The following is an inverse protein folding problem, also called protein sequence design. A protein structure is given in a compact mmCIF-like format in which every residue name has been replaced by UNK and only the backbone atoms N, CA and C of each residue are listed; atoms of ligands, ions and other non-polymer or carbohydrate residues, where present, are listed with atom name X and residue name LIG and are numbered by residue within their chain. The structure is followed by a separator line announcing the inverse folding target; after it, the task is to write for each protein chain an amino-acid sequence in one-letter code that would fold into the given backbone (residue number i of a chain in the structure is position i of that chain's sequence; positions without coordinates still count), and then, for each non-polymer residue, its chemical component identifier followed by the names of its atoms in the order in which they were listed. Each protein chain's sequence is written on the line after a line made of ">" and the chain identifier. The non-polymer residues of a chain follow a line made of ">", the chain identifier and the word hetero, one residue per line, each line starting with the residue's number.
data_IF_541817976159
#
_entry.id   IF_541817976159
#
_cell.length_a   1.000
_cell.length_b   1.000
_cell.length_c   1.000
_cell.angle_alpha   90.00
_cell.angle_beta   90.00
_cell.angle_gamma   90.00
#
_symmetry.space_group_name_H-M   'P 1'
#
loop_
_entity.id
_entity.type
_entity.pdbx_description
1 polymer ?
#
# COMPACT_ATOMS: atom_id res chain seq x y z
N UNK A 1 -29.91 10.89 -11.86
CA UNK A 1 -31.51 10.72 -11.77
C UNK A 1 -31.77 9.31 -11.40
N UNK A 2 -32.39 8.96 -10.53
CA UNK A 2 -33.03 7.47 -10.47
C UNK A 2 -34.04 7.75 -9.21
N UNK A 3 -35.54 7.68 -9.55
CA UNK A 3 -36.16 7.80 -8.59
C UNK A 3 -36.51 6.60 -8.00
N UNK A 4 -36.94 6.34 -7.15
CA UNK A 4 -37.00 5.14 -6.11
C UNK A 4 -38.38 5.10 -5.37
N UNK A 5 -39.51 4.64 -5.68
CA UNK A 5 -40.52 5.15 -5.05
C UNK A 5 -40.48 4.58 -3.60
N UNK A 6 -41.38 5.25 -2.73
CA UNK A 6 -41.35 4.25 -1.25
C UNK A 6 -42.90 4.07 -1.47
N UNK A 7 -43.12 2.38 -1.25
CA UNK A 7 -44.06 2.00 -1.01
C UNK A 7 -44.69 2.18 0.29
N UNK A 8 -45.84 2.89 0.79
CA UNK A 8 -46.41 3.09 1.91
C UNK A 8 -46.93 1.48 2.41
N UNK A 9 -47.18 1.27 3.06
CA UNK A 9 -47.58 0.10 4.07
C UNK A 9 -49.04 0.58 4.66
N UNK A 10 -49.99 0.05 4.29
CA UNK A 10 -51.70 0.70 4.68
C UNK A 10 -51.47 -0.58 5.58
N UNK A 11 -52.05 -0.07 7.25
CA UNK A 11 -52.47 -1.29 8.30
C UNK A 11 -54.20 -0.82 8.32
N UNK A 12 -54.70 -1.87 7.63
CA UNK A 12 -55.75 -2.06 7.58
C UNK A 12 -56.67 -2.54 9.01
N UNK A 13 -56.90 -1.52 9.85
CA UNK A 13 -57.90 -2.13 11.14
C UNK A 13 -59.32 -2.23 10.43
N UNK A 14 -59.71 -3.34 10.67
CA UNK A 14 -61.00 -4.23 10.55
C UNK A 14 -62.09 -3.39 11.33
N UNK A 15 -63.18 -2.78 10.84
CA UNK A 15 -64.61 -2.09 11.29
C UNK A 15 -65.12 -3.98 11.74
N UNK A 16 -65.74 -3.66 12.69
CA UNK A 16 -66.97 -4.72 13.07
C UNK A 16 -68.21 -3.78 13.30
N UNK A 17 -68.67 -3.69 12.67
CA UNK A 17 -70.17 -2.73 12.81
C UNK A 17 -71.53 -3.94 12.95
N UNK A 18 -72.43 -3.45 14.13
CA UNK A 18 -72.91 -4.15 14.58
C UNK A 18 -73.86 -3.34 15.43
N UNK A 19 -75.04 -3.24 15.06
CA UNK A 19 -76.20 -3.19 15.46
C UNK A 19 -76.73 -2.22 16.68
N UNK A 20 -78.00 -1.22 16.27
CA UNK A 20 -78.47 -0.50 16.92
C UNK A 20 -79.04 0.41 18.33
N UNK A 21 -79.03 1.55 18.20
CA UNK A 21 -79.83 2.69 19.32
C UNK A 21 -79.17 2.52 20.47
N UNK A 22 -78.49 3.36 21.25
CA UNK A 22 -78.99 4.21 22.74
C UNK A 22 -77.82 5.55 22.58
N UNK A 23 -78.13 6.34 22.62
CA UNK A 23 -77.68 7.49 22.96
C UNK A 23 -76.89 7.98 24.35
N UNK A 24 -75.78 7.76 24.94
CA UNK A 24 -75.64 8.73 25.82
C UNK A 24 -74.82 9.87 25.64
N UNK A 25 -75.27 11.09 26.28
CA UNK A 25 -74.31 12.50 25.77
C UNK A 25 -72.99 12.26 26.65
N UNK A 26 -71.86 12.81 26.12
CA UNK A 26 -70.77 12.45 27.02
C UNK A 26 -69.75 13.44 26.20
N UNK A 27 -69.63 15.04 26.40
CA UNK A 27 -68.42 15.98 26.34
C UNK A 27 -67.27 15.50 24.90
N UNK A 28 -67.37 17.02 24.06
CA UNK A 28 -66.63 16.90 23.09
C UNK A 28 -65.09 16.60 23.71
N UNK A 29 -64.18 16.02 22.97
CA UNK A 29 -63.14 16.96 22.84
C UNK A 29 -62.71 17.07 21.18
N UNK A 30 -62.24 18.08 20.98
CA UNK A 30 -61.83 18.23 19.49
C UNK A 30 -60.83 17.80 19.00
N UNK A 31 -61.10 16.85 18.09
CA UNK A 31 -59.77 15.88 17.23
C UNK A 31 -59.16 17.47 16.57
N UNK A 32 -57.20 17.74 17.53
CA UNK A 32 -56.67 18.03 16.71
C UNK A 32 -56.27 17.80 15.51
N UNK A 33 -55.80 18.98 14.57
CA UNK A 33 -55.15 18.40 13.68
C UNK A 33 -53.99 17.71 13.43
N UNK A 34 -53.12 17.30 12.61
CA UNK A 34 -51.58 15.99 12.65
C UNK A 34 -50.80 17.52 12.87
N UNK A 35 -51.04 18.67 11.93
CA UNK A 35 -49.99 19.48 11.90
C UNK A 35 -50.16 20.25 13.36
N UNK A 36 -50.81 20.08 14.24
CA UNK A 36 -50.84 20.75 15.38
C UNK A 36 -50.12 19.43 16.71
N UNK A 37 -50.14 18.36 16.27
CA UNK A 37 -49.70 17.22 16.89
C UNK A 37 -48.63 17.23 16.80
N UNK A 38 -47.82 17.67 15.68
CA UNK A 38 -46.63 17.55 15.39
C UNK A 38 -45.62 18.72 15.76
N UNK A 39 -46.64 19.68 15.58
CA UNK A 39 -45.69 21.00 16.08
C UNK A 39 -45.28 21.11 17.77
N UNK A 40 -46.73 20.17 18.26
CA UNK A 40 -46.21 20.24 19.88
C UNK A 40 -45.40 19.09 20.32
N UNK A 41 -45.48 17.91 19.52
CA UNK A 41 -44.42 16.70 19.45
C UNK A 41 -42.90 17.76 19.42
N UNK A 42 -42.64 18.46 18.30
CA UNK A 42 -41.52 19.56 18.44
C UNK A 42 -41.33 20.17 19.41
N UNK A 43 -41.97 20.69 19.75
CA UNK A 43 -41.62 21.51 21.14
C UNK A 43 -41.15 20.66 22.38
N UNK A 44 -41.83 19.61 22.26
CA UNK A 44 -41.80 18.78 23.20
C UNK A 44 -40.06 17.76 23.42
N UNK A 45 -39.74 17.60 21.88
CA UNK A 45 -38.76 17.09 21.77
C UNK A 45 -37.44 17.34 22.31
N UNK A 46 -36.41 17.08 22.57
CA UNK A 46 -34.72 16.88 23.04
C UNK A 46 -34.32 17.91 22.21
N UNK A 47 -33.14 18.82 22.33
CA UNK A 47 -32.46 19.41 21.63
C UNK A 47 -31.28 19.00 21.31
N UNK A 48 -30.60 17.79 22.24
CA UNK A 48 -29.60 17.05 21.90
C UNK A 48 -29.47 16.73 20.73
N UNK A 49 -28.18 16.82 19.88
CA UNK A 49 -28.05 16.22 18.49
C UNK A 49 -26.95 14.92 18.33
N UNK A 50 -26.97 14.07 18.34
CA UNK A 50 -26.17 13.04 18.33
C UNK A 50 -25.82 12.29 16.55
N UNK A 51 -24.64 12.29 16.42
CA UNK A 51 -24.08 11.92 15.61
C UNK A 51 -22.90 10.91 15.83
N UNK A 52 -23.57 10.08 15.27
CA UNK A 52 -22.88 8.68 14.92
C UNK A 52 -21.66 8.64 13.54
N UNK A 53 -20.44 8.04 13.65
CA UNK A 53 -19.77 7.96 13.21
C UNK A 53 -19.53 6.24 13.49
N UNK A 54 -19.61 5.44 11.78
CA UNK A 54 -19.97 5.17 10.80
C UNK A 54 -21.05 5.63 10.85
N UNK A 55 -21.91 6.31 9.25
CA UNK A 55 -23.41 6.11 8.80
C UNK A 55 -24.18 4.42 9.36
N UNK A 56 -25.52 4.82 9.32
CA UNK A 56 -26.48 3.31 9.24
C UNK A 56 -25.90 3.00 8.38
N UNK A 57 -25.80 1.80 7.94
CA UNK A 57 -25.92 1.00 6.81
C UNK A 57 -24.00 0.91 6.24
N UNK A 58 -23.56 1.52 6.63
CA UNK A 58 -21.64 1.49 6.82
C UNK A 58 -21.04 0.34 6.08
N UNK A 59 -20.52 0.48 5.06
CA UNK A 59 -19.68 -0.92 4.80
C UNK A 59 -17.97 -0.70 5.11
N UNK A 60 -17.20 -1.16 4.91
CA UNK A 60 -15.51 -1.36 4.98
C UNK A 60 -15.11 -0.60 6.26
N UNK A 61 -15.65 -0.83 7.28
CA UNK A 61 -15.82 0.65 7.99
C UNK A 61 -13.89 0.42 8.87
N UNK A 62 -13.47 1.17 9.16
CA UNK A 62 -11.70 0.81 9.89
C UNK A 62 -12.15 0.38 10.85
N UNK A 63 -11.06 -0.34 11.58
CA UNK A 63 -10.89 -0.58 12.70
C UNK A 63 -10.88 0.20 14.35
N UNK A 64 -9.66 1.12 14.14
CA UNK A 64 -9.62 1.75 15.19
C UNK A 64 -10.15 3.26 15.17
N UNK A 65 -9.82 4.26 14.11
CA UNK A 65 -10.57 5.42 14.41
C UNK A 65 -12.06 5.70 13.54
N UNK A 66 -12.51 4.92 12.83
CA UNK A 66 -13.61 4.67 12.24
C UNK A 66 -15.20 4.63 13.26
N UNK A 67 -14.74 4.57 14.19
CA UNK A 67 -16.19 4.12 15.27
C UNK A 67 -16.00 5.53 16.29
N UNK A 68 -17.12 6.65 16.38
CA UNK A 68 -17.11 7.42 17.42
C UNK A 68 -18.62 7.82 17.27
N UNK A 69 -19.04 8.50 18.93
CA UNK A 69 -20.24 9.18 19.11
C UNK A 69 -19.73 10.22 19.19
N UNK A 70 -20.55 11.56 18.82
CA UNK A 70 -20.41 12.77 19.27
C UNK A 70 -22.09 13.22 19.64
N UNK A 71 -22.26 14.25 20.57
CA UNK A 71 -23.36 14.81 20.81
C UNK A 71 -23.14 16.32 20.90
N UNK A 72 -24.05 17.18 20.22
CA UNK A 72 -24.21 18.86 20.63
C UNK A 72 -25.57 18.72 21.40
N UNK A 73 -25.42 20.10 22.09
CA UNK A 73 -27.01 20.26 22.95
C UNK A 73 -27.26 19.67 23.90
N UNK A 74 -26.09 18.44 24.49
CA UNK A 74 -26.41 17.57 25.21
C UNK A 74 -25.55 16.74 25.99
N UNK A 75 -25.42 15.66 26.72
CA UNK A 75 -24.56 15.00 27.27
C UNK A 75 -24.90 13.50 26.84
N UNK A 76 -24.26 12.85 26.40
CA UNK A 76 -24.28 11.32 26.51
C UNK A 76 -24.54 10.25 27.46
N UNK A 77 -25.85 9.80 27.70
CA UNK A 77 -25.94 8.87 28.91
C UNK A 77 -25.59 7.38 28.75
N UNK A 78 -26.02 6.67 27.57
CA UNK A 78 -25.27 5.65 27.31
C UNK A 78 -25.29 5.53 25.86
N UNK A 79 -23.55 4.44 25.18
CA UNK A 79 -23.46 4.04 24.46
C UNK A 79 -23.64 2.78 24.40
N UNK A 80 -23.90 2.08 23.68
CA UNK A 80 -23.77 0.48 23.16
C UNK A 80 -23.48 0.02 22.34
N UNK A 81 -22.50 0.21 22.02
CA UNK A 81 -21.94 -1.43 20.41
C UNK A 81 -21.66 -2.62 20.91
N UNK A 82 -22.46 -3.60 20.06
CA UNK A 82 -22.75 -4.72 19.87
C UNK A 82 -22.25 -5.67 18.45
N UNK A 83 -21.89 -6.56 18.73
CA UNK A 83 -21.67 -7.43 17.66
C UNK A 83 -23.49 -8.15 17.12
N UNK A 84 -22.92 -8.58 15.69
CA UNK A 84 -24.40 -9.06 15.55
C UNK A 84 -25.23 -10.51 16.21
N UNK A 85 -24.44 -10.85 16.84
CA UNK A 85 -24.02 -12.71 18.06
C UNK A 85 -24.74 -11.71 19.21
N UNK A 86 -24.61 -10.28 19.35
CA UNK A 86 -24.77 -10.44 20.81
C UNK A 86 -23.74 -9.66 21.71
N UNK A 87 -22.48 -10.17 21.06
CA UNK A 87 -21.55 -9.77 21.80
C UNK A 87 -21.63 -8.21 22.13
N UNK A 88 -21.01 -7.79 23.44
CA UNK A 88 -20.41 -6.08 23.96
C UNK A 88 -19.01 -5.90 23.16
N UNK A 89 -19.14 -4.97 22.85
CA UNK A 89 -17.77 -3.78 22.90
C UNK A 89 -17.67 -3.42 23.43
N UNK A 90 -16.41 -3.14 24.29
CA UNK A 90 -15.88 -1.85 25.24
C UNK A 90 -15.85 -0.71 24.71
N UNK A 91 -16.39 0.22 25.30
CA UNK A 91 -15.82 1.83 24.88
C UNK A 91 -16.18 2.83 25.85
N UNK A 92 -15.54 4.09 25.79
CA UNK A 92 -16.27 5.07 27.00
C UNK A 92 -16.36 6.47 26.65
N UNK A 93 -16.97 6.59 27.36
CA UNK A 93 -17.64 8.27 27.01
C UNK A 93 -16.90 8.92 27.65
N UNK A 94 -16.46 10.16 27.09
CA UNK A 94 -15.58 11.36 27.66
C UNK A 94 -15.73 11.40 28.51
N UNK A 95 -15.01 12.49 29.71
CA UNK A 95 -15.51 12.60 30.92
C UNK A 95 -16.66 13.92 30.84
N UNK A 96 -16.43 14.27 29.34
CA UNK A 96 -17.19 15.52 29.33
C UNK A 96 -18.86 15.23 28.52
N UNK A 97 -18.97 13.83 28.70
CA UNK A 97 -19.99 13.20 28.22
C UNK A 97 -20.20 13.67 27.19
N UNK A 98 -19.47 14.13 25.87
CA UNK A 98 -19.87 14.86 24.84
C UNK A 98 -18.85 13.81 23.33
N UNK A 99 -18.55 13.13 23.99
CA UNK A 99 -17.90 11.57 23.08
C UNK A 99 -18.30 10.94 23.56
N UNK A 100 -17.96 9.97 22.33
CA UNK A 100 -17.82 8.23 22.78
C UNK A 100 -16.95 7.37 21.82
N UNK A 101 -16.16 6.33 22.30
CA UNK A 101 -15.17 5.41 21.04
C UNK A 101 -15.17 4.23 21.92
N UNK A 102 -14.81 3.10 20.81
CA UNK A 102 -14.43 1.76 21.50
C UNK A 102 -13.37 1.71 22.34
N UNK A 103 -13.14 0.86 23.20
CA UNK A 103 -11.56 0.99 24.26
C UNK A 103 -10.51 0.39 23.08
N UNK A 104 -10.81 -0.60 22.16
CA UNK A 104 -10.15 -1.50 21.09
C UNK A 104 -10.43 -1.34 19.48
N UNK A 105 -9.59 -1.87 19.06
CA UNK A 105 -9.67 -2.32 17.71
C UNK A 105 -11.01 -3.21 17.29
N UNK A 106 -11.62 -2.57 16.21
CA UNK A 106 -13.00 -3.35 16.09
C UNK A 106 -12.45 -4.76 15.31
N UNK A 107 -13.25 -5.72 15.42
CA UNK A 107 -13.31 -7.50 14.93
C UNK A 107 -13.10 -6.84 13.35
N UNK A 108 -12.13 -7.24 12.74
CA UNK A 108 -12.83 -7.46 11.24
C UNK A 108 -13.60 -8.17 10.80
N UNK A 109 -14.36 -7.87 9.55
CA UNK A 109 -15.53 -8.75 8.72
C UNK A 109 -16.62 -9.21 9.66
N UNK A 110 -16.82 -8.74 10.74
CA UNK A 110 -18.01 -7.97 11.58
C UNK A 110 -18.67 -7.31 11.70
N UNK A 111 -20.04 -7.36 11.00
CA UNK A 111 -21.34 -6.33 11.51
C UNK A 111 -21.75 -5.65 12.87
N UNK A 112 -21.49 -4.48 13.28
CA UNK A 112 -21.91 -4.00 14.79
C UNK A 112 -23.56 -3.25 14.24
N UNK A 113 -23.73 -2.98 15.61
CA UNK A 113 -24.80 -2.60 16.15
C UNK A 113 -24.56 -1.10 17.29
N UNK A 114 -24.66 -0.09 16.83
CA UNK A 114 -24.64 1.46 17.58
C UNK A 114 -25.70 1.55 18.43
N UNK A 115 -25.86 1.80 19.50
CA UNK A 115 -27.02 2.92 19.90
C UNK A 115 -26.19 3.54 20.93
N UNK A 116 -27.15 5.11 20.71
CA UNK A 116 -26.19 5.95 21.97
C UNK A 116 -28.29 6.91 22.32
N UNK A 117 -27.57 7.01 23.81
CA UNK A 117 -28.67 7.98 23.72
C UNK A 117 -28.28 9.19 25.05
N UNK A 118 -28.73 10.84 24.82
CA UNK A 118 -28.06 11.88 25.43
C UNK A 118 -29.34 12.40 25.83
N UNK A 119 -28.98 13.26 26.73
CA UNK A 119 -29.73 14.46 27.54
C UNK A 119 -29.64 15.70 27.29
N UNK A 120 -30.95 16.67 26.90
CA UNK A 120 -30.55 17.95 27.03
C UNK A 120 -30.17 18.36 28.09
N UNK A 121 -30.12 20.01 28.20
CA UNK A 121 -29.96 20.39 29.44
C UNK A 121 -31.60 20.46 29.95
N UNK A 122 -32.61 20.05 29.27
CA UNK A 122 -34.20 20.37 30.11
C UNK A 122 -34.59 18.44 30.55
N UNK A 123 -33.15 17.51 30.69
CA UNK A 123 -33.65 16.77 30.48
C UNK A 123 -34.02 15.58 29.69
N UNK A 124 -34.29 15.69 28.26
CA UNK A 124 -35.02 15.22 27.45
C UNK A 124 -34.19 14.85 26.71
N UNK A 125 -34.59 13.21 26.84
CA UNK A 125 -34.12 12.38 25.47
C UNK A 125 -33.70 12.16 24.53
N UNK A 126 -32.60 12.23 23.70
CA UNK A 126 -32.54 11.80 22.59
C UNK A 126 -31.75 10.07 21.88
N UNK A 127 -32.27 9.48 21.30
CA UNK A 127 -32.02 8.66 20.60
C UNK A 127 -30.94 8.88 19.16
N UNK A 128 -29.98 7.94 19.04
CA UNK A 128 -29.77 7.57 17.84
C UNK A 128 -29.05 6.08 17.53
N UNK A 129 -29.62 5.27 16.48
CA UNK A 129 -28.57 4.29 15.91
C UNK A 129 -28.13 4.21 14.93
N UNK A 130 -27.16 3.58 14.80
CA UNK A 130 -26.50 2.82 13.37
C UNK A 130 -26.14 0.96 13.46
N UNK A 131 -26.11 0.82 11.95
CA UNK A 131 -25.51 -0.61 11.74
C UNK A 131 -24.35 -0.55 10.96
N UNK A 132 -23.53 -1.08 10.71
CA UNK A 132 -22.13 -0.59 10.03
C UNK A 132 -21.44 -2.57 9.71
N UNK A 133 -20.44 -2.48 8.87
CA UNK A 133 -19.71 -3.78 8.89
C UNK A 133 -18.12 -3.26 8.52
N UNK A 134 -17.73 -3.62 9.69
CA UNK A 134 -16.19 -3.53 9.50
C UNK A 134 -14.92 -3.97 8.14
N UNK A 135 -14.04 -3.68 8.02
CA UNK A 135 -13.33 -4.62 6.38
C UNK A 135 -13.52 -5.49 6.72
N UNK A 136 -13.44 -6.49 5.62
CA UNK A 136 -12.90 -7.53 5.27
C UNK A 136 -11.90 -7.60 4.52
N UNK A 137 -10.97 -8.68 4.27
CA UNK A 137 -9.94 -9.23 3.74
C UNK A 137 -10.71 -9.18 1.89
N UNK A 138 -11.83 -9.39 1.95
CA UNK A 138 -12.28 -9.59 0.75
C UNK A 138 -12.56 -8.63 0.07
N UNK A 139 -13.28 -7.52 0.58
CA UNK A 139 -13.76 -6.24 0.35
C UNK A 139 -12.70 -5.36 0.43
N UNK A 140 -11.38 -5.59 1.07
CA UNK A 140 -10.23 -4.28 1.41
C UNK A 140 -9.07 -4.63 0.55
N UNK A 141 -8.39 -3.33 0.36
CA UNK A 141 -6.83 -3.81 -0.14
C UNK A 141 -6.01 -2.95 0.72
N UNK A 142 -4.71 -3.49 0.47
CA UNK A 142 -3.48 -2.66 0.94
C UNK A 142 -1.99 -2.72 -0.20
N UNK A 143 -1.74 -2.05 0.18
CA UNK A 143 -0.07 -1.91 -1.17
C UNK A 143 0.98 -2.34 0.15
N UNK A 144 2.07 -3.46 -0.09
CA UNK A 144 3.30 -3.61 0.12
C UNK A 144 3.99 -2.36 -0.16
N UNK A 145 5.31 -1.87 0.38
CA UNK A 145 5.75 -0.91 -0.40
C UNK A 145 7.49 -0.82 0.15
N UNK A 146 7.76 -0.52 -0.66
CA UNK A 146 9.86 -0.65 -0.31
C UNK A 146 9.87 1.12 -0.65
N UNK A 147 11.20 1.38 -0.25
CA UNK A 147 11.98 1.21 1.37
C UNK A 147 11.18 1.12 2.36
N UNK A 148 11.58 0.22 3.59
CA UNK A 148 11.00 0.60 4.57
C UNK A 148 11.18 1.59 5.59
N UNK A 149 10.08 1.60 6.50
CA UNK A 149 11.07 2.57 7.61
C UNK A 149 12.02 2.56 8.19
N UNK A 150 12.59 3.77 8.52
CA UNK A 150 13.85 4.46 8.61
C UNK A 150 15.02 3.18 7.95
N UNK A 151 14.69 2.84 7.22
CA UNK A 151 16.14 2.71 5.93
C UNK A 151 16.95 3.73 5.06
N UNK A 152 18.23 2.87 5.16
CA UNK A 152 18.94 3.87 4.53
C UNK A 152 19.40 3.10 2.83
N UNK A 153 18.75 3.80 1.61
CA UNK A 153 19.42 3.05 0.67
C UNK A 153 20.13 4.18 -0.46
N UNK A 154 20.50 3.28 -1.17
CA UNK A 154 21.29 4.53 -2.88
C UNK A 154 20.23 5.10 -3.76
N UNK A 155 20.49 5.93 -4.04
CA UNK A 155 20.30 7.72 -5.24
C UNK A 155 19.46 6.89 -6.41
N UNK A 156 19.36 5.58 -6.83
CA UNK A 156 18.55 4.61 -7.84
C UNK A 156 17.23 4.13 -6.96
N UNK A 157 16.99 4.06 -5.69
CA UNK A 157 15.60 3.40 -5.22
C UNK A 157 14.30 4.02 -5.44
N UNK A 158 13.81 3.75 -6.38
CA UNK A 158 12.57 4.15 -6.20
C UNK A 158 11.23 4.31 -5.13
N UNK A 159 10.36 4.65 -4.61
CA UNK A 159 9.69 4.42 -3.65
C UNK A 159 8.66 3.43 -4.52
N UNK A 160 8.25 1.89 -4.57
CA UNK A 160 7.64 0.97 -5.28
C UNK A 160 5.89 0.59 -4.15
N UNK A 161 4.94 0.70 -4.86
CA UNK A 161 4.20 0.09 -3.99
C UNK A 161 3.34 -0.82 -4.72
N UNK A 162 3.30 -2.19 -4.05
CA UNK A 162 2.48 -3.56 -4.87
C UNK A 162 1.30 -3.88 -3.91
N UNK A 163 -0.04 -3.40 -4.32
CA UNK A 163 -1.00 -3.51 -4.29
C UNK A 163 -2.02 -5.16 -4.14
N UNK A 164 -2.32 -5.52 -3.02
CA UNK A 164 -2.42 -6.98 -2.72
C UNK A 164 -3.48 -7.59 -4.21
N UNK A 165 -4.16 -6.30 -4.29
CA UNK A 165 -5.52 -6.35 -5.29
C UNK A 165 -5.71 -5.71 -6.56
N UNK A 166 -6.08 -5.75 -8.03
CA UNK A 166 -6.01 -4.88 -8.57
C UNK A 166 -7.03 -3.80 -8.47
N UNK A 167 -6.40 -2.50 -8.50
CA UNK A 167 -6.48 -1.09 -8.80
C UNK A 167 -7.29 -0.80 -10.31
N UNK A 168 -8.67 -0.50 -10.06
CA UNK A 168 -9.56 0.06 -11.38
C UNK A 168 -9.36 1.27 -10.56
N UNK A 169 -9.70 2.06 -10.34
CA UNK A 169 -9.88 3.80 -9.58
C UNK A 169 -8.25 4.26 -9.23
N UNK A 170 -7.51 3.95 -10.29
CA UNK A 170 -5.73 4.63 -10.08
C UNK A 170 -5.64 6.10 -9.50
N UNK A 171 -6.80 6.84 -10.51
CA UNK A 171 -6.50 8.26 -9.87
C UNK A 171 -7.05 8.11 -8.42
N UNK A 172 -8.20 7.75 -7.74
CA UNK A 172 -8.55 8.05 -6.51
C UNK A 172 -7.61 7.65 -5.54
N UNK A 173 -6.66 6.49 -5.92
CA UNK A 173 -5.15 5.64 -5.34
C UNK A 173 -4.43 6.41 -5.08
N UNK A 174 -3.94 7.14 -5.77
CA UNK A 174 -2.95 7.67 -6.09
C UNK A 174 -2.86 9.24 -5.85
N UNK A 175 -4.25 9.96 -5.94
CA UNK A 175 -4.31 10.88 -5.33
C UNK A 175 -4.46 10.92 -3.52
N UNK A 176 -4.16 9.66 -2.97
CA UNK A 176 -4.21 9.54 -1.69
C UNK A 176 -3.39 8.79 -1.20
N UNK A 177 -1.96 9.18 -2.21
CA UNK A 177 -0.78 8.49 -1.73
C UNK A 177 0.53 10.30 -2.12
N UNK A 178 1.13 10.17 -1.21
CA UNK A 178 2.22 11.36 -1.34
C UNK A 178 3.92 10.86 -1.09
N UNK A 179 4.11 11.29 -2.03
CA UNK A 179 5.88 10.95 -1.98
C UNK A 179 6.53 12.33 -1.25
N UNK A 180 7.45 12.92 -0.78
CA UNK A 180 8.05 13.98 -1.09
C UNK A 180 9.59 13.85 -0.77
N UNK A 181 10.47 14.68 -1.37
CA UNK A 181 12.14 14.72 -0.48
C UNK A 181 12.57 15.85 0.14
N UNK A 182 13.19 15.78 1.17
CA UNK A 182 13.93 17.10 1.79
C UNK A 182 14.95 18.24 1.01
N UNK A 183 15.01 17.28 -0.19
CA UNK A 183 16.04 17.88 -1.37
C UNK A 183 14.82 18.82 -2.61
N UNK A 184 13.37 18.69 -2.51
CA UNK A 184 12.72 19.83 -2.86
C UNK A 184 12.31 19.05 -4.50
N UNK A 185 13.10 17.96 -4.69
CA UNK A 185 13.39 17.59 -6.09
C UNK A 185 11.41 16.87 -6.16
N UNK A 186 10.93 17.39 -7.29
CA UNK A 186 9.63 17.15 -8.12
C UNK A 186 9.56 15.61 -8.27
N UNK A 187 8.46 14.72 -7.71
CA UNK A 187 8.29 12.92 -7.30
C UNK A 187 7.27 12.52 -8.42
N UNK A 188 6.74 12.08 -8.71
CA UNK A 188 5.86 11.53 -9.88
C UNK A 188 5.79 10.24 -10.04
N UNK A 189 4.37 9.71 -9.52
CA UNK A 189 3.65 7.73 -9.88
C UNK A 189 3.70 8.03 -11.02
N UNK A 190 4.32 6.26 -11.36
CA UNK A 190 3.63 5.85 -12.70
C UNK A 190 3.34 4.22 -12.48
N UNK A 191 1.98 3.70 -13.04
CA UNK A 191 1.70 2.39 -12.59
C UNK A 191 2.36 1.65 -13.79
N UNK A 192 2.79 0.69 -13.29
CA UNK A 192 3.64 -0.50 -14.57
C UNK A 192 2.00 -1.34 -14.92
N UNK A 193 1.38 -1.27 -13.63
CA UNK A 193 0.23 -2.35 -13.95
C UNK A 193 -0.91 -1.79 -12.87
N UNK A 194 -1.97 -2.94 -12.81
CA UNK A 194 -3.60 -2.51 -12.09
C UNK A 194 -2.81 -2.65 -10.45
N UNK A 195 -1.66 -3.43 -10.00
CA UNK A 195 -1.34 -3.42 -8.87
C UNK A 195 -0.13 -2.90 -8.07
N UNK A 196 1.13 -1.69 -9.42
CA UNK A 196 2.00 -1.80 -8.98
C UNK A 196 2.08 -0.02 -9.59
N UNK A 197 2.52 0.96 -8.52
CA UNK A 197 2.79 2.26 -8.59
C UNK A 197 4.23 2.71 -7.95
N UNK A 198 4.73 2.97 -9.24
CA UNK A 198 6.20 3.40 -8.29
C UNK A 198 6.28 5.04 -8.65
N UNK A 199 7.03 5.39 -7.46
CA UNK A 199 7.40 6.83 -7.67
C UNK A 199 9.17 7.23 -7.37
N UNK A 200 9.09 7.99 -8.06
CA UNK A 200 10.54 8.53 -8.86
C UNK A 200 10.89 10.17 -8.77
N UNK A 201 12.36 11.16 -9.33
CA UNK A 201 12.29 12.12 -9.72
C UNK A 201 12.93 11.98 -10.68
N UNK A 202 13.05 13.02 -11.93
CA UNK A 202 13.18 13.00 -13.19
C UNK A 202 15.03 12.31 -13.13
N UNK A 203 15.49 12.67 -12.31
CA UNK A 203 17.33 12.13 -12.10
C UNK A 203 17.10 11.43 -10.63
N UNK A 204 17.95 10.59 -10.23
CA UNK A 204 18.53 10.08 -9.26
C UNK A 204 18.06 11.31 -8.18
N UNK A 205 17.36 10.46 -6.95
CA UNK A 205 17.75 11.41 -5.36
C UNK A 205 18.51 12.02 -5.15
N UNK A 206 18.96 13.26 -5.29
CA UNK A 206 19.44 14.27 -4.29
C UNK A 206 20.30 12.97 -3.13
N UNK A 207 21.65 12.39 -3.07
CA UNK A 207 22.21 12.44 -1.96
C UNK A 207 22.02 12.61 -0.47
N UNK A 208 22.10 12.31 0.51
CA UNK A 208 21.21 12.30 1.66
C UNK A 208 20.39 12.92 2.03
N UNK A 209 19.42 12.75 1.73
CA UNK A 209 17.81 13.41 1.67
C UNK A 209 17.07 12.52 2.80
N UNK A 210 16.32 13.00 2.97
CA UNK A 210 15.43 12.41 3.43
C UNK A 210 13.79 12.32 2.89
N UNK A 211 13.38 10.82 2.42
CA UNK A 211 12.19 10.82 1.83
C UNK A 211 10.98 10.32 2.52
N UNK A 212 9.60 10.83 2.51
CA UNK A 212 8.76 10.40 3.35
C UNK A 212 7.28 10.11 2.24
N UNK A 213 6.84 8.46 2.48
CA UNK A 213 5.81 8.18 1.99
C UNK A 213 4.99 8.04 2.98
N UNK A 214 3.25 8.76 2.17
CA UNK A 214 2.17 9.11 3.08
C UNK A 214 1.17 8.13 2.10
N UNK A 215 0.70 7.00 3.04
CA UNK A 215 -0.62 6.45 1.92
C UNK A 215 -1.53 6.50 3.06
N UNK A 216 -2.92 7.34 2.82
CA UNK A 216 -3.39 7.75 3.45
C UNK A 216 -5.29 6.94 2.79
N UNK A 217 -4.82 5.48 2.24
CA UNK A 217 -5.43 4.50 1.54
C UNK A 217 -7.02 4.33 2.36
N UNK A 218 -7.01 4.84 3.75
CA UNK A 218 -8.03 4.34 4.87
C UNK A 218 -9.30 4.55 3.91
N UNK A 219 -10.89 4.15 3.74
CA UNK A 219 -11.93 4.72 3.18
C UNK A 219 -11.49 5.14 1.31
N UNK A 220 -10.14 4.75 0.97
CA UNK A 220 -10.42 5.11 -0.25
C UNK A 220 -10.89 4.08 -1.23
N UNK A 221 -11.69 3.97 -2.37
CA UNK A 221 -12.29 3.15 -3.35
C UNK A 221 -11.21 2.70 -4.16
N UNK A 222 -10.36 1.46 -4.18
CA UNK A 222 -9.69 1.12 -5.35
C UNK A 222 -9.91 0.37 -6.81
N UNK A 223 -11.58 -0.54 -6.21
CA UNK A 223 -12.20 -0.96 -7.39
C UNK A 223 -13.51 -0.74 -6.97
N UNK A 224 -14.67 -1.71 -7.46
CA UNK A 224 -16.12 -1.53 -6.98
C UNK A 224 -15.88 -2.62 -5.52
N UNK A 225 -16.44 -1.68 -4.49
CA UNK A 225 -16.52 -2.27 -3.25
C UNK A 225 -15.73 -2.79 -2.29
N UNK A 226 -14.00 -2.18 -2.94
CA UNK A 226 -12.87 -2.50 -2.05
C UNK A 226 -12.17 -1.93 -2.05
N UNK A 227 -12.06 -1.26 -0.61
CA UNK A 227 -11.71 0.15 0.08
C UNK A 227 -10.03 -0.19 0.63
N UNK A 228 -9.45 0.60 0.25
CA UNK A 228 -7.95 0.86 0.93
C UNK A 228 -8.26 0.98 2.95
N UNK A 229 -7.43 0.46 3.39
CA UNK A 229 -7.44 0.03 4.80
C UNK A 229 -6.22 0.70 5.40
N UNK A 230 -5.24 1.20 5.01
CA UNK A 230 -4.28 1.60 5.30
C UNK A 230 -3.92 3.10 5.46
N UNK A 231 -3.33 3.37 6.86
CA UNK A 231 -3.27 4.80 6.96
C UNK A 231 -1.85 4.86 7.89
N UNK A 232 -0.91 5.09 6.82
CA UNK A 232 0.93 5.08 6.79
C UNK A 232 1.68 6.27 6.13
N UNK A 233 2.13 6.70 7.67
CA UNK A 233 3.76 7.76 7.16
C UNK A 233 4.92 6.81 7.26
N UNK A 234 5.84 6.59 6.13
CA UNK A 234 7.08 6.02 6.37
C UNK A 234 8.50 6.96 5.81
N UNK A 235 9.00 6.86 6.30
CA UNK A 235 10.52 7.77 6.30
C UNK A 235 11.66 6.78 6.08
N UNK A 236 12.47 7.28 4.85
CA UNK A 236 13.45 6.45 4.82
C UNK A 236 14.79 7.48 4.27
N UNK A 237 16.07 7.63 4.48
CA UNK A 237 16.68 8.57 3.87
C UNK A 237 17.52 7.65 2.19
N UNK A 238 17.78 8.12 1.65
CA UNK A 238 19.11 8.17 0.27
C UNK A 238 20.65 8.48 0.87
N UNK A 239 21.48 7.64 0.99
CA UNK A 239 22.58 7.45 1.13
C UNK A 239 23.85 8.76 0.35
N UNK A 240 24.69 8.12 0.42
CA UNK A 240 25.86 8.19 -0.74
C UNK A 240 25.44 7.69 -2.56
N UNK A 241 25.87 8.68 -2.78
CA UNK A 241 25.54 8.37 -4.58
C UNK A 241 26.58 7.38 -5.12
N UNK A 242 26.11 6.14 -5.64
CA UNK A 242 27.51 5.23 -6.20
C UNK A 242 26.39 4.67 -7.45
N UNK A 243 26.96 5.09 -8.37
CA UNK A 243 26.64 4.03 -9.84
C UNK A 243 27.93 3.54 -10.27
N UNK A 244 27.82 2.30 -10.75
CA UNK A 244 28.84 1.18 -10.70
C UNK A 244 28.13 0.78 -12.25
N UNK A 245 29.47 1.08 -13.50
CA UNK A 245 29.30 1.09 -15.05
C UNK A 245 29.87 -0.46 -15.38
N UNK A 246 29.31 -1.18 -15.66
CA UNK A 246 29.69 -2.70 -16.25
C UNK A 246 29.60 -2.51 -17.54
N UNK A 247 30.64 -2.53 -18.30
CA UNK A 247 30.94 -2.57 -19.61
C UNK A 247 31.47 -3.84 -19.92
N UNK A 248 30.15 -4.76 -20.70
CA UNK A 248 30.67 -5.99 -21.20
C UNK A 248 31.42 -5.86 -22.13
N UNK A 249 31.67 -4.91 -23.17
CA UNK A 249 32.61 -5.18 -24.15
C UNK A 249 34.42 -5.66 -23.50
N UNK A 250 34.44 -4.97 -22.64
CA UNK A 250 36.08 -4.32 -22.10
C UNK A 250 35.87 -5.33 -20.43
N UNK A 251 34.96 -5.21 -20.10
CA UNK A 251 35.01 -6.77 -18.79
C UNK A 251 34.73 -6.42 -17.52
N UNK A 252 35.14 -5.11 -17.36
CA UNK A 252 35.10 -3.86 -16.55
C UNK A 252 34.34 -3.23 -15.36
N UNK A 253 33.84 -3.39 -15.00
CA UNK A 253 33.20 -3.01 -13.78
C UNK A 253 33.85 -1.45 -13.25
N UNK A 254 33.48 -0.16 -13.33
CA UNK A 254 33.81 1.31 -12.86
C UNK A 254 32.98 1.26 -11.56
N UNK A 255 33.56 1.19 -10.31
CA UNK A 255 32.62 2.44 -9.36
C UNK A 255 33.10 3.17 -9.14
N UNK A 256 31.70 4.28 -9.11
CA UNK A 256 32.40 5.19 -9.19
C UNK A 256 30.85 6.28 -8.20
N UNK A 257 31.82 6.70 -6.86
CA UNK A 257 31.03 7.32 -5.29
C UNK A 257 31.08 9.06 -5.94
N UNK A 258 29.80 9.36 -5.70
CA UNK A 258 30.46 10.56 -5.18
C UNK A 258 30.76 11.67 -6.50
N UNK A 259 30.66 11.00 -7.69
CA UNK A 259 31.28 11.14 -8.64
C UNK A 259 32.79 10.81 -9.08
N UNK A 260 33.42 10.35 -7.68
CA UNK A 260 34.65 10.09 -8.21
C UNK A 260 34.88 8.67 -8.26
N UNK A 261 35.66 8.08 -8.94
CA UNK A 261 35.88 6.56 -9.13
C UNK A 261 36.68 5.99 -7.71
N UNK A 262 35.79 5.07 -7.79
CA UNK A 262 36.62 4.60 -6.33
C UNK A 262 37.34 3.23 -6.15
N UNK A 263 36.88 2.29 -7.70
CA UNK A 263 37.31 0.92 -7.80
C UNK A 263 37.23 0.59 -8.92
N UNK A 264 38.08 0.18 -10.07
CA UNK A 264 37.89 -0.88 -11.31
C UNK A 264 37.67 -2.79 -11.08
N UNK A 265 36.79 -3.45 -11.24
CA UNK A 265 36.89 -4.45 -10.81
C UNK A 265 36.56 -5.22 -12.04
N UNK A 266 37.68 -6.08 -12.32
CA UNK A 266 37.31 -7.17 -13.83
C UNK A 266 36.17 -8.52 -13.56
N UNK A 267 35.40 -8.36 -14.37
CA UNK A 267 34.11 -9.08 -14.52
C UNK A 267 33.76 -10.11 -15.48
N UNK A 268 32.83 -11.19 -15.43
CA UNK A 268 32.57 -11.69 -16.29
C UNK A 268 30.87 -11.76 -16.48
N UNK A 269 30.30 -11.13 -17.60
CA UNK A 269 29.20 -11.15 -17.70
C UNK A 269 28.38 -12.05 -18.69
N UNK A 270 27.24 -11.88 -19.44
CA UNK A 270 26.40 -13.07 -19.73
C UNK A 270 27.24 -13.15 -21.55
N UNK A 271 27.09 -14.35 -21.59
CA UNK A 271 27.62 -15.23 -22.54
C UNK A 271 27.28 -14.89 -24.37
N UNK A 272 27.78 -14.69 -24.91
CA UNK A 272 26.99 -14.25 -26.28
C UNK A 272 25.71 -14.96 -26.72
N UNK A 273 25.69 -16.51 -26.48
CA UNK A 273 24.43 -17.31 -26.25
C UNK A 273 23.62 -16.52 -25.24
N UNK A 274 23.90 -16.07 -23.80
CA UNK A 274 22.49 -15.25 -22.98
C UNK A 274 23.56 -13.78 -22.16
N UNK A 275 23.65 -13.01 -23.56
CA UNK A 275 23.53 -11.52 -22.88
C UNK A 275 23.57 -10.88 -21.81
N UNK A 276 23.90 -9.95 -20.99
CA UNK A 276 23.49 -9.68 -20.24
C UNK A 276 22.73 -8.64 -20.52
N UNK A 277 21.47 -7.91 -20.28
CA UNK A 277 20.63 -6.08 -20.22
C UNK A 277 21.91 -5.57 -20.78
N UNK A 278 21.48 -4.44 -21.19
CA UNK A 278 21.87 -3.14 -21.40
C UNK A 278 21.06 -2.35 -19.94
N UNK A 279 21.58 -1.17 -20.02
CA UNK A 279 20.73 -0.11 -19.06
C UNK A 279 21.06 -0.27 -17.56
N UNK A 280 20.21 0.72 -16.71
CA UNK A 280 20.37 1.09 -15.52
C UNK A 280 19.24 0.50 -14.61
N UNK A 281 20.03 -0.95 -13.74
CA UNK A 281 19.53 -1.76 -12.73
C UNK A 281 19.49 -1.19 -11.10
N UNK A 282 18.72 -1.18 -10.85
CA UNK A 282 18.57 -0.93 -9.18
C UNK A 282 19.09 -2.21 -8.48
N UNK A 283 19.89 -2.40 -7.57
CA UNK A 283 19.91 -3.43 -6.69
C UNK A 283 18.74 -3.26 -5.42
N UNK A 284 18.07 -4.25 -5.99
CA UNK A 284 16.82 -4.69 -5.07
C UNK A 284 17.04 -4.95 -3.89
N UNK A 285 17.73 -6.22 -3.91
CA UNK A 285 18.01 -6.95 -2.70
C UNK A 285 19.44 -7.62 -2.21
N UNK A 286 19.67 -7.69 -1.20
CA UNK A 286 21.18 -8.13 -1.28
C UNK A 286 21.02 -9.45 -0.29
N UNK A 287 22.15 -10.58 -0.35
CA UNK A 287 22.12 -11.58 0.03
C UNK A 287 23.95 -11.68 0.10
N UNK A 288 23.97 -12.57 1.24
CA UNK A 288 25.39 -12.70 1.65
C UNK A 288 25.91 -14.35 0.96
N UNK A 289 24.70 -15.12 1.08
CA UNK A 289 24.59 -16.30 0.09
C UNK A 289 23.40 -16.33 -0.22
N UNK A 290 23.38 -17.21 -2.03
CA UNK A 290 21.38 -17.64 -1.89
C UNK A 290 21.70 -19.04 -2.83
N UNK A 291 20.92 -19.70 -3.32
CA UNK A 291 20.44 -20.38 -4.10
C UNK A 291 20.13 -19.95 -5.71
N UNK A 292 20.71 -20.35 -6.56
CA UNK A 292 20.45 -19.52 -8.20
C UNK A 292 20.24 -20.86 -8.90
N UNK A 293 18.83 -21.32 -9.28
CA UNK A 293 18.23 -21.91 -9.97
C UNK A 293 17.90 -21.27 -11.16
N UNK A 294 18.06 -22.14 -12.76
CA UNK A 294 17.92 -21.37 -13.63
C UNK A 294 16.71 -21.75 -14.00
N UNK A 295 16.01 -22.82 -13.34
CA UNK A 295 14.55 -23.22 -13.89
C UNK A 295 13.70 -22.01 -13.39
N UNK A 296 14.05 -21.63 -12.14
CA UNK A 296 13.02 -20.44 -11.61
C UNK A 296 12.94 -18.84 -12.34
N UNK A 297 13.49 -19.12 -13.91
CA UNK A 297 13.88 -18.03 -14.80
C UNK A 297 13.57 -18.20 -15.96
N UNK A 298 13.39 -19.24 -16.25
CA UNK A 298 13.44 -19.78 -17.62
C UNK A 298 14.06 -20.85 -18.24
N UNK A 299 15.66 -21.08 -17.47
CA UNK A 299 16.79 -21.38 -18.29
C UNK A 299 16.68 -23.04 -18.22
N UNK A 300 15.94 -23.37 -18.89
CA UNK A 300 15.67 -24.73 -18.27
C UNK A 300 15.90 -25.75 -19.31
N UNK A 301 16.89 -27.16 -19.33
CA UNK A 301 17.03 -28.43 -20.33
C UNK A 301 16.27 -28.88 -20.86
N UNK A 302 16.52 -29.69 -21.60
CA UNK A 302 15.35 -30.51 -22.09
C UNK A 302 14.67 -31.56 -21.35
N UNK A 303 15.17 -31.69 -20.08
CA UNK A 303 14.50 -32.57 -19.16
C UNK A 303 13.61 -31.57 -18.40
N UNK A 304 13.32 -30.39 -18.14
CA UNK A 304 12.80 -29.11 -17.34
C UNK A 304 13.63 -28.76 -16.02
N UNK A 305 14.89 -29.62 -16.22
CA UNK A 305 15.87 -28.94 -15.51
C UNK A 305 16.40 -27.32 -15.38
N UNK A 306 17.00 -26.88 -14.28
CA UNK A 306 17.40 -25.48 -14.71
C UNK A 306 18.98 -25.74 -15.08
N UNK A 307 19.50 -24.73 -16.16
CA UNK A 307 20.77 -25.45 -17.23
C UNK A 307 21.85 -24.78 -15.90
N UNK A 308 21.79 -24.44 -15.08
CA UNK A 308 22.50 -24.26 -13.78
C UNK A 308 21.28 -24.49 -12.44
N UNK A 309 21.91 -25.05 -11.36
CA UNK A 309 21.64 -24.88 -9.71
C UNK A 309 22.69 -24.73 -9.15
N UNK A 310 22.92 -23.76 -8.19
CA UNK A 310 23.70 -23.52 -7.45
C UNK A 310 23.32 -22.92 -6.16
N UNK A 311 23.45 -23.59 -5.07
CA UNK A 311 23.12 -23.68 -3.97
C UNK A 311 23.58 -22.82 -2.98
N UNK A 312 24.73 -21.58 -3.45
CA UNK A 312 25.52 -21.37 -2.93
C UNK A 312 26.28 -19.87 -3.17
N UNK A 313 25.70 -19.11 -4.14
CA UNK A 313 26.39 -17.91 -4.62
C UNK A 313 26.32 -16.82 -3.69
N UNK A 314 27.39 -16.62 -3.78
CA UNK A 314 28.19 -15.65 -2.60
C UNK A 314 27.83 -14.08 -3.55
N UNK A 315 27.18 -13.60 -2.19
CA UNK A 315 27.78 -12.20 -2.74
C UNK A 315 26.74 -11.34 -3.73
N UNK A 316 25.55 -11.92 -3.50
CA UNK A 316 24.58 -12.12 -4.16
C UNK A 316 23.08 -10.56 -4.72
N UNK A 317 23.25 -9.81 -5.37
CA UNK A 317 22.68 -8.67 -5.38
C UNK A 317 21.87 -8.41 -6.51
N UNK A 318 20.37 -8.56 -6.35
CA UNK A 318 19.51 -8.63 -7.12
C UNK A 318 19.50 -7.16 -8.22
N UNK A 319 19.17 -7.29 -9.31
CA UNK A 319 18.96 -6.51 -10.35
C UNK A 319 17.78 -6.30 -11.33
N UNK A 320 17.31 -7.64 -11.80
CA UNK A 320 15.90 -7.91 -12.21
C UNK A 320 15.13 -9.33 -11.64
N UNK A 321 14.01 -8.51 -11.82
CA UNK A 321 12.78 -9.84 -11.76
C UNK A 321 12.92 -10.78 -12.19
N UNK A 322 13.34 -10.71 -13.69
CA UNK A 322 13.91 -12.00 -14.27
C UNK A 322 15.40 -12.25 -14.41
N UNK A 323 15.62 -12.22 -13.65
CA UNK A 323 16.83 -13.26 -13.04
C UNK A 323 18.38 -12.93 -12.99
N UNK A 324 18.51 -11.23 -13.31
CA UNK A 324 19.89 -10.83 -13.56
C UNK A 324 20.49 -10.40 -12.20
N UNK A 325 21.68 -10.92 -11.94
CA UNK A 325 22.14 -10.79 -10.42
C UNK A 325 23.60 -9.99 -10.75
N UNK A 326 24.39 -9.44 -9.61
CA UNK A 326 25.42 -8.78 -9.55
C UNK A 326 26.05 -9.82 -8.53
N UNK A 327 26.88 -10.54 -8.79
CA UNK A 327 27.46 -11.82 -7.84
C UNK A 327 28.94 -12.05 -7.23
N UNK A 328 29.23 -12.65 -6.99
CA UNK A 328 30.55 -13.70 -6.15
C UNK A 328 30.58 -14.63 -7.30
N UNK A 329 31.72 -15.42 -7.84
CA UNK A 329 32.14 -16.79 -8.81
C UNK A 329 33.01 -17.19 -8.26
N UNK A 330 32.91 -18.19 -7.61
CA UNK A 330 34.17 -19.01 -7.05
C UNK A 330 34.48 -20.70 -7.90
N UNK A 331 33.44 -20.33 -8.89
CA UNK A 331 33.51 -21.94 -9.56
C UNK A 331 34.14 -21.56 -11.03
N UNK A 332 34.22 -20.08 -11.43
CA UNK A 332 35.13 -19.84 -12.30
C UNK A 332 36.40 -19.90 -12.35
N UNK A 333 37.01 -19.68 -13.22
CA UNK A 333 38.73 -20.07 -13.47
C UNK A 333 39.18 -18.25 -12.86
N UNK A 334 39.90 -18.10 -12.55
CA UNK A 334 40.17 -16.62 -12.60
C UNK A 334 40.34 -15.66 -13.61
N UNK A 335 41.16 -16.51 -14.70
CA UNK A 335 41.68 -15.74 -16.01
C UNK A 335 40.22 -15.45 -16.73
N UNK A 336 39.51 -16.08 -16.32
CA UNK A 336 37.65 -15.67 -17.11
C UNK A 336 37.47 -14.10 -16.70
N UNK A 337 37.95 -13.39 -15.50
CA UNK A 337 37.20 -12.53 -15.05
C UNK A 337 38.31 -11.43 -15.59
N UNK A 338 37.69 -9.91 -16.46
CA UNK A 338 38.51 -9.48 -17.03
C UNK A 338 38.55 -9.35 -18.78
N UNK A 339 38.08 -10.97 -18.95
CA UNK A 339 38.79 -11.83 -19.99
C UNK A 339 37.59 -12.59 -21.05
N UNK A 340 36.93 -13.08 -21.09
CA UNK A 340 35.46 -14.00 -20.77
C UNK A 340 34.35 -13.10 -20.43
N UNK A 341 33.05 -13.03 -20.76
CA UNK A 341 31.82 -12.97 -20.33
C UNK A 341 31.10 -14.82 -20.54
N UNK A 342 30.94 -15.56 -19.44
CA UNK A 342 30.38 -16.86 -19.69
C UNK A 342 29.11 -17.27 -18.40
N UNK A 343 28.48 -16.45 -18.37
CA UNK A 343 27.40 -16.25 -17.36
C UNK A 343 26.38 -16.55 -18.43
N UNK A 344 24.99 -17.02 -17.82
CA UNK A 344 23.53 -16.56 -18.35
C UNK A 344 22.89 -14.98 -17.89
N UNK A 345 23.90 -14.46 -18.16
CA UNK A 345 23.11 -12.79 -17.85
C UNK A 345 23.39 -12.56 -16.79
N UNK A 346 23.99 -13.11 -15.91
CA UNK A 346 24.76 -12.22 -14.40
C UNK A 346 25.73 -11.55 -14.84
N UNK A 347 26.16 -10.73 -13.70
CA UNK A 347 27.61 -10.16 -14.11
C UNK A 347 28.18 -10.70 -12.68
N UNK A 348 29.43 -11.63 -12.89
CA UNK A 348 30.11 -12.29 -12.45
C UNK A 348 31.41 -11.62 -11.80
N UNK A 349 31.60 -11.91 -10.12
CA UNK A 349 32.95 -11.05 -9.99
C UNK A 349 33.52 -12.48 -9.33
N UNK A 350 34.72 -11.74 -9.04
CA UNK A 350 36.03 -13.31 -8.40
C UNK A 350 35.58 -13.10 -6.89
N UNK A 351 35.37 -14.55 -6.60
CA UNK A 351 34.97 -14.33 -5.15
C UNK A 351 35.26 -16.00 -4.63
N UNK A 352 35.20 -16.37 -3.31
CA UNK A 352 35.58 -17.53 -2.61
C UNK A 352 34.44 -17.92 -2.54
N UNK A 353 34.23 -19.46 -2.37
CA UNK A 353 33.31 -20.83 -1.65
C UNK A 353 32.96 -19.95 -0.57
N UNK A 354 31.05 -19.87 -0.14
CA UNK A 354 31.38 -20.01 1.43
C UNK A 354 31.15 -18.33 1.65
N UNK A 355 31.59 -17.47 0.88
CA UNK A 355 31.12 -15.52 1.14
C UNK A 355 31.92 -15.26 2.25
N UNK A 356 33.23 -15.72 2.68
CA UNK A 356 33.83 -15.51 4.04
C UNK A 356 35.25 -15.11 3.71
N UNK A 357 35.15 -14.61 2.68
CA UNK A 357 36.81 -14.38 2.17
C UNK A 357 36.46 -12.69 2.16
N UNK A 358 37.14 -11.49 2.93
CA UNK A 358 36.54 -10.38 2.43
C UNK A 358 37.67 -9.65 1.46
N UNK A 359 38.36 -10.50 1.27
CA UNK A 359 39.87 -9.67 0.24
C UNK A 359 38.84 -10.17 -1.25
N UNK A 360 37.88 -10.57 -1.42
CA UNK A 360 37.61 -10.51 -2.50
C UNK A 360 37.15 -9.83 -3.24
N UNK A 361 37.26 -9.87 -4.75
CA UNK A 361 36.20 -8.37 -5.61
C UNK A 361 34.72 -8.80 -5.10
N UNK A 362 34.02 -9.90 -4.94
CA UNK A 362 32.48 -10.16 -5.07
C UNK A 362 32.54 -9.33 -3.59
N UNK A 363 33.24 -10.19 -2.41
CA UNK A 363 32.95 -9.36 -0.96
C UNK A 363 33.03 -8.04 -1.02
N UNK A 364 34.00 -7.36 -1.56
CA UNK A 364 34.36 -5.87 -1.67
C UNK A 364 33.15 -5.37 -1.94
N UNK A 365 32.67 -5.65 -3.30
CA UNK A 365 31.56 -4.93 -3.76
C UNK A 365 30.02 -4.89 -3.23
N UNK A 366 29.75 -6.07 -3.11
CA UNK A 366 28.95 -6.01 -1.83
C UNK A 366 28.80 -5.43 -0.70
N UNK A 367 29.88 -5.43 0.22
CA UNK A 367 30.33 -4.42 1.03
C UNK A 367 30.11 -2.92 1.06
N UNK A 368 30.65 -2.53 -0.13
CA UNK A 368 30.51 -0.91 -0.71
C UNK A 368 29.05 -0.58 -1.25
N UNK A 369 27.99 -1.61 -1.73
CA UNK A 369 27.26 -1.16 -1.80
C UNK A 369 25.57 -1.49 -0.99
N UNK A 370 24.70 -0.69 -1.50
CA UNK A 370 23.00 -0.25 -0.95
C UNK A 370 22.77 -1.01 -1.53
N UNK A 371 21.26 -1.67 -0.63
CA UNK A 371 20.05 -1.72 -1.63
C UNK A 371 19.80 -0.22 -2.19
N UNK A 372 19.19 0.26 -3.55
CA UNK A 372 19.21 1.37 -4.33
C UNK A 372 20.38 1.43 -4.66
N UNK A 373 21.45 0.96 -4.94
CA UNK A 373 22.52 1.38 -5.91
C UNK A 373 22.23 1.21 -6.92
N UNK A 374 22.65 1.89 -8.04
CA UNK A 374 22.42 1.51 -9.18
C UNK A 374 23.79 0.89 -10.25
N UNK A 375 23.21 -0.44 -10.87
CA UNK A 375 24.68 -0.76 -12.01
C UNK A 375 23.83 -0.24 -13.27
N UNK A 376 25.00 0.38 -14.02
CA UNK A 376 24.80 0.29 -15.61
C UNK A 376 26.01 -0.63 -16.50
N UNK A 377 24.49 -1.46 -17.16
CA UNK A 377 25.23 -2.22 -17.95
C UNK A 377 25.67 -1.22 -19.65
N UNK A 378 26.61 -1.45 -19.94
CA UNK A 378 26.68 -1.60 -21.46
C UNK A 378 27.49 -2.04 -22.37
N UNK A 379 27.40 -1.84 -23.75
CA UNK A 379 28.07 -2.54 -24.70
C UNK A 379 28.00 -3.85 -24.78
N UNK A 380 26.93 -4.63 -24.27
CA UNK A 380 26.21 -5.75 -24.05
C UNK A 380 25.47 -5.86 -25.96
N UNK A 381 25.59 -6.81 -26.58
CA UNK A 381 25.24 -7.24 -27.34
C UNK A 381 23.36 -7.46 -27.33
N UNK A 382 22.98 -7.57 -25.90
CA UNK A 382 21.35 -7.67 -25.69
C UNK A 382 21.03 -6.45 -25.70
N UNK A 383 19.46 -6.27 -25.75
CA UNK A 383 18.64 -4.90 -25.48
C UNK A 383 18.70 -4.61 -24.10
N UNK A 384 18.37 -3.21 -23.85
CA UNK A 384 18.03 -2.28 -22.91
C UNK A 384 17.08 -3.47 -22.04
N UNK A 385 17.21 -3.35 -20.47
CA UNK A 385 16.37 -3.87 -19.50
C UNK A 385 15.19 -3.08 -19.65
N UNK A 386 14.03 -3.51 -19.83
CA UNK A 386 12.87 -2.72 -19.71
C UNK A 386 12.24 -2.45 -18.13
N UNK A 387 11.80 -1.24 -18.01
CA UNK A 387 11.46 -0.65 -17.07
C UNK A 387 10.62 -1.11 -16.03
N UNK A 388 9.59 -1.88 -16.18
CA UNK A 388 9.04 -2.73 -15.14
C UNK A 388 9.56 -4.57 -14.97
N UNK A 389 10.79 -4.28 -15.63
CA UNK A 389 11.60 -5.54 -14.81
C UNK A 389 12.56 -5.34 -13.72
N UNK A 390 12.07 -5.63 -12.57
CA UNK A 390 12.56 -5.36 -11.60
C UNK A 390 12.22 -3.38 -11.22
N UNK A 391 12.76 -2.91 -10.05
CA UNK A 391 12.81 -1.25 -10.03
C UNK A 391 13.44 -0.39 -10.98
N UNK A 392 13.62 -1.03 -12.09
CA UNK A 392 14.87 -0.09 -13.77
C UNK A 392 13.43 1.06 -13.86
N UNK A 393 13.03 1.42 -13.20
CA UNK A 393 12.00 2.93 -14.05
C UNK A 393 13.26 3.57 -14.59
N UNK A 394 14.34 4.06 -14.52
CA UNK A 394 15.56 4.82 -15.02
C UNK A 394 15.43 4.49 -16.68
N UNK A 395 14.51 3.41 -17.25
CA UNK A 395 14.75 3.28 -18.08
C UNK A 395 14.13 3.53 -19.34
N UNK A 396 12.79 4.18 -18.66
CA UNK A 396 11.73 5.01 -19.08
C UNK A 396 12.10 6.59 -19.60
N UNK A 397 11.95 7.58 -20.32
CA UNK A 397 12.14 8.46 -20.36
C UNK A 397 11.21 9.37 -19.55
N UNK A 398 11.47 10.88 -19.02
CA UNK A 398 10.93 10.84 -17.74
C UNK A 398 9.28 11.46 -18.30
N UNK A 399 9.19 12.15 -19.86
CA UNK A 399 7.89 12.18 -20.82
C UNK A 399 6.78 10.99 -20.18
N UNK A 400 7.29 9.50 -20.73
CA UNK A 400 6.91 8.76 -20.97
C UNK A 400 6.44 8.03 -19.16
N UNK A 401 7.53 8.46 -18.53
CA UNK A 401 7.11 8.38 -16.48
C UNK A 401 6.08 9.42 -16.29
N UNK A 402 5.64 10.59 -16.41
CA UNK A 402 4.97 11.37 -16.29
C UNK A 402 3.56 11.04 -17.18
N UNK A 403 3.33 10.54 -18.21
CA UNK A 403 2.29 10.22 -19.37
C UNK A 403 1.60 9.02 -18.14
N UNK A 404 2.13 7.83 -17.78
CA UNK A 404 1.56 7.08 -16.45
C UNK A 404 1.07 7.43 -15.85
N UNK A 405 1.24 8.62 -14.95
CA UNK A 405 0.55 9.46 -13.84
C UNK A 405 -0.97 9.74 -13.79
N UNK A 406 -0.67 10.02 -15.03
CA UNK A 406 -2.57 10.55 -15.96
C UNK A 406 -3.52 9.47 -16.20
N UNK A 407 -2.97 8.40 -16.03
CA UNK A 407 -3.91 7.17 -16.47
C UNK A 407 -5.03 6.36 -15.23
#
# INVERSE_FOLDING_TARGET
>A
MAVSAVLGGVLMLSACNGGDDAQPKGNGEASKSQAEVDAAAAKDASKARIVITPKDGADNVGLNDSTSVTVSDGTLTSVELKTNEGAAVAGKIAADGKSWKPDAALKRSTKYALAATAKDADGKEAHENASFTTLSPEKSFIGSFTPDDGATVGVGMPVSITFNKPIKDKKAVQAAISVSSSSGQEVVGHWFSPQRLDFRPEQYWQANSTVTLKLALEGVEGAPGIMGSQNKTVTFKTGRSQVSTVDAKTKQMTVTRDGAVLKTIPISAGSPANPTYNGQMVISEKFKETRMDGATVGFKNGEGKGEYDIKDVPHAMRLSTSGTFIHGNYWGADSIFGSVNTSHGCVGLNDAKGANDPNQPGAWFFDNSLIGDVVTVVNSPDKTIKPDNGLNGWNMSWAEWKAGAAS
#
